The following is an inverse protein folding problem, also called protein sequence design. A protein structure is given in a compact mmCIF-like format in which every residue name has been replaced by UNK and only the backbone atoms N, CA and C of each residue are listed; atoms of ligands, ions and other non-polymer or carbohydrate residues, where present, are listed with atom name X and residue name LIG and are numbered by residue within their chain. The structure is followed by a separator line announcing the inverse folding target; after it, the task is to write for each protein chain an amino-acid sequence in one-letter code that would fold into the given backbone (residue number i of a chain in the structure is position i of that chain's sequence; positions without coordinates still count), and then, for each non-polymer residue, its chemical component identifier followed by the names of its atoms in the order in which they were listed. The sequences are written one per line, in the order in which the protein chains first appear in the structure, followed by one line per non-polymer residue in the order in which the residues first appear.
data_IF_259733943574
#
_entry.id   IF_259733943574
#
_cell.length_a   1.000
_cell.length_b   1.000
_cell.length_c   1.000
_cell.angle_alpha   90.00
_cell.angle_beta   90.00
_cell.angle_gamma   90.00
#
_symmetry.space_group_name_H-M   'P 1'
#
loop_
_entity.id
_entity.type
_entity.pdbx_description
1 polymer ?
#
# COMPACT_ATOMS: atom_id res chain seq x y z
N UNK A 1 -3.14 38.53 -54.34
CA UNK A 1 -3.45 37.34 -53.46
C UNK A 1 -2.64 36.20 -53.61
N UNK A 2 -2.32 35.77 -53.05
CA UNK A 2 -1.04 34.81 -52.81
C UNK A 2 -1.73 33.66 -51.68
N UNK A 3 -2.28 32.75 -52.53
CA UNK A 3 -2.79 31.57 -51.70
C UNK A 3 -0.96 30.62 -51.41
N UNK A 4 -1.50 29.62 -50.66
CA UNK A 4 -1.90 29.06 -49.71
C UNK A 4 -1.46 28.79 -48.46
N UNK A 5 -1.82 28.90 -47.15
CA UNK A 5 -1.79 28.68 -45.53
C UNK A 5 -2.69 27.19 -45.55
N UNK A 6 -2.26 26.27 -45.88
CA UNK A 6 -2.79 25.02 -45.77
C UNK A 6 -1.64 24.26 -44.57
N UNK A 7 -1.59 24.93 -43.83
CA UNK A 7 -1.19 24.13 -42.24
C UNK A 7 -1.91 22.84 -42.06
N UNK A 8 -1.15 21.41 -42.51
CA UNK A 8 -1.39 20.41 -41.77
C UNK A 8 -1.39 20.05 -40.57
N UNK A 9 -2.53 20.53 -40.23
CA UNK A 9 -2.62 19.74 -38.66
C UNK A 9 -2.65 18.37 -38.13
N UNK A 10 -1.68 17.36 -37.90
CA UNK A 10 -0.69 16.69 -37.62
C UNK A 10 -1.63 16.47 -36.34
N UNK A 11 -2.93 15.47 -35.72
CA UNK A 11 -3.63 15.48 -34.85
C UNK A 11 -2.30 14.15 -33.65
N UNK A 12 -1.66 15.06 -32.99
CA UNK A 12 -0.73 14.61 -32.09
C UNK A 12 -1.57 12.91 -31.63
N UNK A 13 -1.20 11.97 -32.19
CA UNK A 13 -1.69 10.74 -31.49
C UNK A 13 -0.89 10.89 -30.15
N UNK A 14 -1.69 10.69 -28.99
CA UNK A 14 -1.34 10.98 -27.69
C UNK A 14 -0.51 9.48 -27.27
N UNK A 15 0.96 9.59 -27.02
CA UNK A 15 1.10 8.51 -27.02
C UNK A 15 0.98 7.61 -25.84
N UNK A 16 0.20 6.62 -26.15
CA UNK A 16 -0.59 5.54 -24.45
C UNK A 16 0.83 5.95 -23.63
N UNK A 17 0.39 6.19 -22.46
CA UNK A 17 1.44 5.65 -21.43
C UNK A 17 1.88 4.45 -20.88
N UNK A 18 2.93 3.92 -21.10
CA UNK A 18 3.06 2.55 -20.65
C UNK A 18 2.91 3.10 -18.67
N UNK A 19 2.19 2.68 -18.04
CA UNK A 19 2.20 2.57 -17.06
C UNK A 19 2.91 1.08 -15.85
N UNK A 20 2.99 1.17 -14.64
CA UNK A 20 3.23 -0.05 -13.85
C UNK A 20 2.15 0.54 -12.69
N UNK A 21 1.79 -0.67 -12.22
CA UNK A 21 1.32 -0.40 -10.85
C UNK A 21 2.12 -1.07 -9.60
N UNK A 22 2.33 -0.54 -8.62
CA UNK A 22 3.09 -0.47 -7.44
C UNK A 22 1.73 -0.94 -6.29
N UNK A 23 1.74 -1.83 -5.05
CA UNK A 23 1.11 -2.16 -4.55
C UNK A 23 1.69 -1.84 -2.96
N UNK A 24 1.66 -0.54 -2.69
CA UNK A 24 2.11 -0.21 -1.64
C UNK A 24 1.38 0.09 0.06
N UNK A 25 1.91 0.14 0.83
CA UNK A 25 0.95 0.42 2.13
C UNK A 25 1.00 1.42 2.51
N UNK A 26 -0.01 2.59 2.79
CA UNK A 26 -0.27 3.71 3.24
C UNK A 26 -0.35 4.03 4.80
N UNK A 27 -0.03 3.00 5.41
CA UNK A 27 0.29 3.25 6.76
C UNK A 27 1.58 3.22 7.28
N UNK A 28 2.42 1.68 6.73
CA UNK A 28 3.62 1.92 7.17
C UNK A 28 4.64 2.32 5.67
N UNK A 29 4.18 2.14 4.77
CA UNK A 29 4.75 2.56 3.54
C UNK A 29 5.88 1.64 2.93
N UNK A 30 5.54 0.70 3.40
CA UNK A 30 6.01 -0.79 2.66
C UNK A 30 5.67 -1.09 1.42
N UNK A 31 6.18 -1.53 0.19
CA UNK A 31 5.95 -2.10 -1.06
C UNK A 31 6.19 -3.45 -1.30
N UNK A 32 5.11 -4.13 -1.98
CA UNK A 32 4.49 -5.66 -1.97
C UNK A 32 4.44 -5.85 -3.57
N UNK A 33 4.86 -7.00 -3.89
CA UNK A 33 5.41 -7.89 -5.26
C UNK A 33 3.31 -7.60 -5.83
N UNK A 34 3.01 -7.75 -5.07
CA UNK A 34 1.52 -7.74 -5.63
C UNK A 34 -0.07 -7.52 -4.33
N UNK A 35 -0.71 -7.06 -4.80
CA UNK A 35 -1.75 -7.03 -4.08
C UNK A 35 -2.50 -7.30 -3.12
N UNK A 36 -1.97 -9.26 -3.65
CA UNK A 36 -2.99 -9.72 -2.22
C UNK A 36 -1.67 -9.98 -1.37
N UNK A 37 -0.60 -9.80 -1.28
CA UNK A 37 0.38 -9.81 -0.18
C UNK A 37 0.32 -8.31 0.30
N UNK A 38 0.00 -7.24 -0.15
CA UNK A 38 -0.37 -6.31 0.13
C UNK A 38 -1.33 -6.11 1.35
N UNK A 39 -2.87 -6.87 0.80
CA UNK A 39 -3.69 -7.07 1.65
C UNK A 39 -3.78 -7.99 2.53
N UNK A 40 -2.84 -9.11 2.59
CA UNK A 40 -2.39 -9.91 3.89
C UNK A 40 -1.96 -8.82 5.19
N UNK A 41 -1.27 -8.06 4.02
CA UNK A 41 -0.17 -7.65 5.21
C UNK A 41 -1.14 -6.59 5.97
N UNK A 42 -2.04 -5.46 4.91
CA UNK A 42 -2.87 -5.09 5.88
C UNK A 42 -3.75 -5.45 7.09
N UNK A 43 -4.42 -6.94 7.12
CA UNK A 43 -4.91 -7.44 7.87
C UNK A 43 -4.53 -8.03 8.73
N UNK A 44 -2.77 -8.37 8.67
CA UNK A 44 -1.94 -8.90 9.59
C UNK A 44 -1.72 -7.79 11.03
N UNK A 45 -0.92 -6.71 10.00
CA UNK A 45 -0.07 -5.58 10.50
C UNK A 45 -0.78 -4.38 11.17
N UNK A 46 -1.62 -4.30 10.41
CA UNK A 46 -2.88 -3.44 10.58
C UNK A 46 -4.04 -3.55 10.98
N UNK A 47 -4.85 -4.41 10.90
CA UNK A 47 -6.08 -4.96 11.88
C UNK A 47 -6.57 -4.31 10.87
N UNK A 48 -6.21 -4.09 9.11
CA UNK A 48 -7.34 -3.73 8.54
C UNK A 48 -8.15 -4.63 7.64
N UNK A 49 -9.50 -5.43 8.06
CA UNK A 49 -9.77 -5.77 6.52
C UNK A 49 -10.42 -4.97 5.18
N UNK A 50 -9.60 -5.71 4.35
CA UNK A 50 -10.36 -4.49 3.10
C UNK A 50 -10.60 -6.47 2.33
N UNK A 51 -11.85 -5.77 1.50
CA UNK A 51 -12.25 -6.76 0.54
C UNK A 51 -11.57 -7.35 -0.41
N UNK A 52 -11.37 -8.54 -1.35
CA UNK A 52 -10.14 -9.28 -2.38
C UNK A 52 -11.11 -8.31 -3.97
N UNK A 53 -10.18 -8.29 -4.62
CA UNK A 53 -10.32 -7.79 -6.05
C UNK A 53 -11.45 -8.60 -6.47
N UNK A 54 -12.27 -8.00 -7.41
CA UNK A 54 -12.93 -8.98 -8.37
C UNK A 54 -11.98 -10.14 -9.26
N UNK A 55 -12.86 -11.32 -8.53
CA UNK A 55 -11.76 -12.04 -9.19
C UNK A 55 -12.51 -12.42 -10.70
N UNK A 56 -11.48 -13.20 -11.57
CA UNK A 56 -12.16 -13.63 -13.17
C UNK A 56 -11.97 -11.78 -13.82
N UNK A 57 -11.90 -11.01 -13.66
CA UNK A 57 -11.82 -9.96 -14.82
C UNK A 57 -10.30 -9.19 -14.75
N UNK A 58 -9.76 -9.07 -15.82
CA UNK A 58 -8.61 -8.29 -16.32
C UNK A 58 -9.12 -7.02 -15.41
N UNK A 59 -7.89 -6.07 -15.25
CA UNK A 59 -7.80 -4.65 -15.54
C UNK A 59 -8.40 -3.70 -16.36
N UNK A 60 -9.39 -3.18 -16.17
CA UNK A 60 -9.93 -2.51 -17.40
C UNK A 60 -9.09 -2.03 -18.00
N UNK A 61 -9.31 -1.83 -19.74
CA UNK A 61 -8.81 -0.84 -20.69
C UNK A 61 -8.68 0.52 -20.09
N UNK A 62 -7.59 1.16 -20.21
CA UNK A 62 -7.71 2.76 -20.14
C UNK A 62 -6.84 3.20 -21.72
N UNK A 63 -7.83 4.01 -21.97
CA UNK A 63 -7.60 5.17 -22.86
C UNK A 63 -6.30 5.69 -22.90
N UNK A 64 -5.86 6.08 -21.77
CA UNK A 64 -4.60 6.84 -20.98
C UNK A 64 -3.32 5.79 -20.72
N UNK A 65 -3.78 4.82 -20.36
CA UNK A 65 -2.48 3.99 -19.90
C UNK A 65 -2.48 2.20 -20.94
N UNK A 66 -1.48 1.66 -20.82
CA UNK A 66 -1.17 0.77 -21.12
C UNK A 66 -0.41 -0.03 -20.58
N UNK A 67 -1.43 -0.90 -19.77
CA UNK A 67 -0.73 -1.89 -18.40
C UNK A 67 0.22 -2.73 -18.36
N UNK A 68 1.50 -2.75 -18.26
CA UNK A 68 1.61 -3.82 -17.82
C UNK A 68 2.84 -4.25 -16.86
N UNK A 69 3.34 -5.79 -16.59
CA UNK A 69 3.01 -6.58 -15.51
C UNK A 69 4.45 -6.19 -15.00
N UNK A 70 5.20 -6.30 -15.43
CA UNK A 70 6.73 -5.91 -15.03
C UNK A 70 7.21 -4.30 -15.29
N UNK A 71 8.12 -3.78 -13.99
CA UNK A 71 8.49 -2.49 -13.75
C UNK A 71 9.70 -2.48 -15.14
N UNK A 72 9.78 -1.56 -16.17
CA UNK A 72 10.55 -1.14 -16.91
C UNK A 72 10.96 -0.09 -16.60
N UNK A 73 12.40 0.47 -17.12
CA UNK A 73 13.32 1.82 -17.15
C UNK A 73 12.35 2.95 -17.74
N UNK A 74 11.80 3.94 -17.14
CA UNK A 74 11.43 5.34 -18.21
C UNK A 74 9.77 4.99 -18.30
N UNK A 75 8.81 4.71 -16.89
CA UNK A 75 7.66 4.49 -17.02
C UNK A 75 6.67 5.24 -15.94
N UNK A 76 5.78 5.58 -16.36
CA UNK A 76 5.03 6.14 -14.88
C UNK A 76 4.54 5.07 -13.73
N UNK A 77 4.87 4.70 -12.90
CA UNK A 77 4.46 4.78 -11.98
C UNK A 77 3.54 4.87 -11.24
N UNK A 78 2.48 3.68 -10.89
CA UNK A 78 1.42 4.77 -10.22
C UNK A 78 1.25 3.30 -9.10
N UNK A 79 -0.04 4.18 -7.93
CA UNK A 79 -0.26 3.57 -7.21
C UNK A 79 -1.69 2.78 -6.84
N UNK A 80 -1.53 1.30 -6.70
CA UNK A 80 -2.90 0.55 -7.13
C UNK A 80 -3.46 -0.15 -5.71
N UNK A 81 -4.78 0.28 -5.84
CA UNK A 81 -5.71 0.10 -4.37
C UNK A 81 -5.46 -1.39 -4.65
N UNK A 82 -5.26 -2.10 -3.29
CA UNK A 82 -5.34 -3.77 -3.18
C UNK A 82 -6.32 -4.41 -3.20
N UNK A 83 -7.88 -3.15 -3.02
CA UNK A 83 -9.19 -4.09 -3.27
C UNK A 83 -10.04 -3.60 -4.51
N UNK A 84 -9.69 -2.85 -5.31
CA UNK A 84 -9.90 -2.52 -6.44
C UNK A 84 -9.09 -2.44 -7.48
N UNK A 85 -9.55 -1.91 -8.85
CA UNK A 85 -8.73 -1.50 -9.79
C UNK A 85 -8.43 -0.14 -9.89
N UNK A 86 -8.44 0.88 -8.98
CA UNK A 86 -8.60 2.28 -8.75
C UNK A 86 -6.52 2.34 -8.38
N UNK A 87 -6.18 3.59 -9.25
CA UNK A 87 -5.14 3.59 -8.97
C UNK A 87 -4.99 5.31 -9.27
N UNK A 88 -3.40 5.75 -8.24
CA UNK A 88 -3.43 6.95 -8.44
C UNK A 88 -1.90 7.24 -8.71
N UNK A 89 -1.59 8.94 -8.87
CA UNK A 89 0.34 9.16 -8.94
C UNK A 89 0.44 8.95 -7.90
N UNK A 90 2.07 7.84 -7.52
CA UNK A 90 2.43 7.76 -6.08
C UNK A 90 2.61 8.37 -4.91
N UNK A 91 1.32 8.03 -4.30
CA UNK A 91 0.47 9.39 -3.41
C UNK A 91 0.23 8.20 -2.39
N UNK A 92 0.88 8.11 -1.46
CA UNK A 92 0.03 7.39 -0.11
C UNK A 92 -1.24 8.08 0.47
N UNK A 93 -1.36 9.36 0.41
CA UNK A 93 -2.72 9.99 0.58
C UNK A 93 -3.36 9.98 0.10
N UNK A 94 -3.43 9.75 -1.30
CA UNK A 94 -4.42 10.04 -2.21
C UNK A 94 -5.23 8.62 -2.47
N UNK A 95 -4.32 7.04 -1.85
CA UNK A 95 -4.61 5.83 -1.81
C UNK A 95 -5.37 5.43 -0.38
N UNK A 96 -4.52 6.46 0.55
CA UNK A 96 -5.13 6.08 2.33
C UNK A 96 -6.41 6.62 2.16
N UNK A 97 -6.97 7.71 1.12
CA UNK A 97 -8.52 8.52 1.06
C UNK A 97 -8.95 7.74 0.13
N UNK A 98 -8.77 6.89 -0.93
CA UNK A 98 -9.32 5.98 -1.40
C UNK A 98 -9.91 5.02 -0.97
N UNK A 99 -9.21 4.24 -0.03
CA UNK A 99 -9.67 2.99 0.75
C UNK A 99 -10.03 3.34 1.86
N UNK A 100 -9.99 4.36 2.47
CA UNK A 100 -11.12 5.22 3.89
C UNK A 100 -12.78 5.04 3.14
N UNK A 101 -12.76 6.23 2.07
CA UNK A 101 -13.87 5.61 1.53
C UNK A 101 -14.54 5.10 0.70
N UNK A 102 -14.07 3.93 -0.24
CA UNK A 102 -14.73 3.10 -0.72
C UNK A 102 -14.46 1.67 -0.13
N UNK A 103 -13.78 1.38 0.96
CA UNK A 103 -13.80 0.17 1.07
C UNK A 103 -13.35 -0.13 2.49
N UNK A 104 -13.48 0.75 3.07
CA UNK A 104 -13.98 0.85 4.96
C UNK A 104 -15.46 2.16 4.95
N UNK A 105 -16.12 0.92 5.78
CA UNK A 105 -17.51 1.53 6.14
C UNK A 105 -17.50 2.56 7.09
N UNK A 106 -17.87 3.85 6.23
CA UNK A 106 -18.68 4.41 7.39
C UNK A 106 -19.16 4.71 8.44
N UNK A 107 -20.22 3.12 8.29
CA UNK A 107 -20.96 3.30 9.21
C UNK A 107 -20.60 2.06 10.33
N UNK A 108 -19.11 1.75 10.50
CA UNK A 108 -18.88 1.48 12.04
C UNK A 108 -18.25 2.36 12.98
N UNK A 109 -19.83 3.23 13.20
CA UNK A 109 -20.02 3.25 14.09
C UNK A 109 -20.17 2.08 15.47
N UNK A 110 -18.82 2.16 16.21
CA UNK A 110 -18.84 0.55 16.58
C UNK A 110 -17.50 0.68 17.01
N UNK A 111 -16.48 1.39 17.58
CA UNK A 111 -15.36 1.28 18.49
C UNK A 111 -15.76 2.79 19.74
N UNK A 112 -16.17 3.20 20.04
CA UNK A 112 -16.27 3.42 21.20
C UNK A 112 -15.07 2.64 21.91
N UNK A 113 -13.79 3.05 22.10
CA UNK A 113 -12.69 1.97 23.27
C UNK A 113 -13.76 2.29 24.25
N UNK A 114 -14.03 1.22 25.24
CA UNK A 114 -14.60 0.77 26.50
C UNK A 114 -13.33 1.96 27.38
N UNK A 115 -13.98 3.06 27.74
CA UNK A 115 -13.21 3.99 28.92
C UNK A 115 -13.10 2.98 30.03
N UNK A 116 -11.81 2.27 30.04
CA UNK A 116 -11.69 1.93 31.31
C UNK A 116 -11.62 2.19 32.42
N UNK A 117 -13.10 3.19 32.90
CA UNK A 117 -12.91 4.23 34.03
C UNK A 117 -12.43 3.55 35.43
N UNK A 118 -11.63 2.31 35.42
CA UNK A 118 -11.05 1.99 36.64
C UNK A 118 -9.35 2.14 36.60
N UNK A 119 -8.78 3.65 35.51
CA UNK A 119 -7.77 3.71 36.08
C UNK A 119 -7.78 4.88 36.97
N UNK A 120 -8.18 4.63 37.99
CA UNK A 120 -8.10 5.83 39.23
C UNK A 120 -8.35 4.83 40.58
N UNK A 121 -6.93 4.47 40.81
CA UNK A 121 -6.40 4.18 41.98
C UNK A 121 -5.36 2.51 41.72
N UNK A 122 -4.26 3.14 41.19
CA UNK A 122 -2.58 2.60 41.34
C UNK A 122 -1.81 3.78 42.24
N UNK A 123 -2.24 4.25 43.88
CA UNK A 123 -1.10 4.77 44.60
C UNK A 123 0.28 4.70 44.08
N UNK A 124 1.00 5.50 43.49
CA UNK A 124 2.41 6.10 43.83
C UNK A 124 3.18 5.23 44.81
N UNK A 125 3.80 4.79 44.74
CA UNK A 125 5.35 4.42 45.24
C UNK A 125 5.32 3.12 45.56
N UNK A 126 6.16 2.54 44.44
CA UNK A 126 7.32 1.77 43.92
C UNK A 126 7.84 1.87 42.84
N UNK A 127 8.63 3.11 42.87
CA UNK A 127 9.55 3.07 41.44
C UNK A 127 10.67 2.64 42.62
N UNK A 128 10.96 1.19 42.61
CA UNK A 128 12.20 0.48 42.44
C UNK A 128 12.87 -0.23 41.64
N UNK A 129 14.03 -0.03 41.19
CA UNK A 129 14.89 -0.26 39.74
C UNK A 129 14.84 -1.69 39.47
N UNK A 130 14.73 -2.08 38.15
CA UNK A 130 14.50 -3.44 37.40
C UNK A 130 15.46 -2.98 36.34
N UNK A 131 16.77 -2.92 35.95
CA UNK A 131 16.79 -2.37 34.41
C UNK A 131 17.67 -3.74 33.49
N UNK A 132 17.21 -5.20 34.18
CA UNK A 132 17.56 -6.59 33.77
C UNK A 132 16.28 -7.33 32.65
N UNK A 133 15.38 -6.70 32.23
CA UNK A 133 14.37 -7.85 31.89
C UNK A 133 13.82 -7.65 30.18
N UNK A 134 14.64 -6.26 29.66
CA UNK A 134 14.22 -5.85 28.33
C UNK A 134 15.20 -6.52 27.22
N UNK A 135 16.32 -7.15 27.65
CA UNK A 135 17.93 -7.15 26.55
C UNK A 135 17.63 -8.66 26.09
N UNK A 136 16.58 -9.30 26.09
CA UNK A 136 16.18 -10.60 25.94
C UNK A 136 16.03 -11.38 24.57
N UNK A 137 15.11 -10.46 23.95
CA UNK A 137 14.05 -10.23 22.67
C UNK A 137 14.40 -10.25 21.63
N UNK A 138 15.54 -9.31 21.90
CA UNK A 138 16.48 -8.75 20.24
C UNK A 138 17.37 -9.85 19.70
N UNK A 139 18.08 -10.62 20.85
CA UNK A 139 18.81 -11.58 20.49
C UNK A 139 18.52 -12.85 20.09
N UNK A 140 17.45 -13.26 19.94
CA UNK A 140 17.10 -14.33 19.39
C UNK A 140 16.46 -13.97 18.22
N UNK A 141 16.52 -13.09 17.20
CA UNK A 141 15.64 -12.66 16.17
C UNK A 141 17.54 -12.90 14.66
N UNK A 142 18.52 -12.69 15.19
CA UNK A 142 19.68 -12.48 14.72
C UNK A 142 20.28 -13.92 14.72
N UNK A 143 19.73 -15.06 15.52
CA UNK A 143 20.15 -16.01 14.47
C UNK A 143 19.42 -17.20 13.68
N UNK A 144 18.45 -16.59 12.85
CA UNK A 144 18.21 -17.61 11.80
C UNK A 144 18.27 -16.86 10.81
N UNK A 145 18.79 -15.83 10.27
CA UNK A 145 19.06 -15.04 9.01
C UNK A 145 20.85 -15.66 8.65
N UNK A 146 21.46 -16.62 9.69
CA UNK A 146 22.57 -17.00 9.38
C UNK A 146 22.96 -18.17 9.28
N UNK A 147 21.97 -19.05 8.55
CA UNK A 147 22.13 -20.49 8.48
C UNK A 147 22.05 -20.84 6.77
N UNK A 148 21.22 -19.59 5.70
CA UNK A 148 21.13 -19.84 4.70
C UNK A 148 22.17 -19.16 3.23
N UNK A 149 23.55 -19.37 3.72
CA UNK A 149 24.69 -18.97 3.04
C UNK A 149 25.72 -20.17 2.91
N UNK A 150 25.52 -21.32 3.31
CA UNK A 150 26.22 -22.47 2.84
C UNK A 150 26.05 -23.40 2.19
N UNK A 151 25.08 -23.20 1.50
CA UNK A 151 24.57 -24.44 0.54
C UNK A 151 24.62 -24.45 -1.16
N UNK A 152 25.34 -23.41 -1.43
CA UNK A 152 25.20 -22.60 -2.63
C UNK A 152 26.84 -22.51 -2.76
N UNK A 153 27.60 -23.66 -2.46
CA UNK A 153 29.14 -23.74 -3.41
C UNK A 153 29.38 -25.04 -4.22
#
# INVERSE_FOLDING_TARGET
MSDTERATMVPEINPRITAYVESGCYVCQKYFANASSLRTHMRVFHFTELPPRPSGRSRPHSVKYVWKSKKQPHRRTLMGCPSCWFHCPLSFTRIARHIKECHMDPDHEGYEDPIDENESNFDDENFMDSSAATANIYAAMESLTGKFNSLFR
#
